data_IF_355154762053
#
_entry.id   IF_355154762053
#
_cell.length_a   1.000
_cell.length_b   1.000
_cell.length_c   1.000
_cell.angle_alpha   90.00
_cell.angle_beta   90.00
_cell.angle_gamma   90.00
#
_symmetry.space_group_name_H-M   'P 1'
#
loop_
_entity.id
_entity.type
_entity.pdbx_description
1 polymer ?
#
# COMPACT_ATOMS: atom_id res chain seq x y z
N UNK A 1 -6.99 1.91 13.18
CA UNK A 1 -6.88 3.14 12.94
C UNK A 1 -8.06 3.55 12.25
N UNK A 2 -8.27 5.08 12.07
CA UNK A 2 -8.99 6.36 11.52
C UNK A 2 -9.06 6.95 10.31
N UNK A 3 -9.90 7.16 9.67
CA UNK A 3 -9.65 8.51 8.72
C UNK A 3 -10.50 9.09 8.76
N UNK A 4 -10.43 10.94 9.72
CA UNK A 4 -11.32 11.85 10.11
C UNK A 4 -11.47 12.46 8.54
N UNK A 5 -12.17 12.66 8.56
CA UNK A 5 -12.96 14.24 7.52
C UNK A 5 -13.37 14.81 8.15
N UNK A 6 -12.64 16.52 7.97
CA UNK A 6 -12.88 17.26 8.67
C UNK A 6 -13.85 18.61 7.32
N UNK A 7 -14.65 19.47 8.03
CA UNK A 7 -15.40 20.34 7.68
C UNK A 7 -14.19 21.23 6.64
N UNK A 8 -13.50 21.98 7.58
CA UNK A 8 -12.55 22.62 7.04
C UNK A 8 -11.18 22.69 8.55
N UNK A 9 -9.75 23.33 7.81
CA UNK A 9 -9.11 23.62 9.08
C UNK A 9 -10.04 24.64 9.79
N UNK A 10 -10.10 25.97 9.34
CA UNK A 10 -10.55 26.68 10.39
C UNK A 10 -12.17 26.07 11.27
N UNK A 11 -12.52 25.49 10.92
CA UNK A 11 -14.04 24.45 11.47
C UNK A 11 -13.36 23.54 11.44
N UNK A 12 -12.60 22.70 12.43
CA UNK A 12 -12.34 21.33 12.38
C UNK A 12 -13.65 20.01 12.53
N UNK A 13 -14.63 20.64 12.45
CA UNK A 13 -15.96 19.75 12.61
C UNK A 13 -15.76 18.39 11.88
N UNK A 14 -15.50 17.00 12.99
CA UNK A 14 -15.79 16.08 11.58
C UNK A 14 -17.08 15.86 11.27
N UNK A 15 -17.24 15.55 9.53
CA UNK A 15 -17.76 15.25 9.11
C UNK A 15 -18.48 13.70 8.79
N UNK A 16 -16.81 12.76 8.52
CA UNK A 16 -17.10 11.53 8.71
C UNK A 16 -16.29 10.88 9.63
N UNK A 17 -16.00 9.29 9.63
CA UNK A 17 -15.04 8.47 10.24
C UNK A 17 -15.15 7.34 10.03
N UNK A 18 -14.39 6.75 9.03
CA UNK A 18 -14.11 5.69 8.38
C UNK A 18 -12.50 4.94 9.24
N UNK A 19 -13.34 3.34 9.48
CA UNK A 19 -11.86 2.42 9.71
C UNK A 19 -11.05 2.31 8.37
N UNK A 20 -10.15 2.52 8.52
CA UNK A 20 -9.17 2.14 7.91
C UNK A 20 -8.60 0.80 7.42
N UNK A 21 -8.96 -0.29 8.20
CA UNK A 21 -9.37 -1.57 8.00
C UNK A 21 -9.39 -2.08 6.78
N UNK A 22 -8.63 -3.06 6.14
CA UNK A 22 -9.61 -3.58 4.67
C UNK A 22 -10.06 -2.51 3.76
N UNK A 23 -9.38 -1.24 3.60
CA UNK A 23 -9.77 -0.31 2.81
C UNK A 23 -9.12 -0.47 1.14
N UNK A 24 -9.46 -0.95 0.56
CA UNK A 24 -9.04 -0.43 -0.58
C UNK A 24 -8.43 0.47 -0.66
N UNK A 25 -7.58 1.34 -1.90
CA UNK A 25 -7.54 2.59 -2.04
C UNK A 25 -6.98 2.38 -3.93
N UNK A 26 -7.61 3.22 -4.36
CA UNK A 26 -7.33 3.32 -5.75
C UNK A 26 -7.30 5.24 -6.50
N UNK A 27 -6.35 5.00 -7.37
CA UNK A 27 -6.07 6.63 -7.66
C UNK A 27 -6.54 6.87 -9.15
N UNK A 28 -6.87 7.87 -9.29
CA UNK A 28 -7.42 8.15 -11.05
C UNK A 28 -7.02 9.55 -11.33
N UNK A 29 -6.18 9.74 -12.16
CA UNK A 29 -6.33 10.96 -12.91
C UNK A 29 -7.14 11.41 -14.31
N UNK A 30 -8.17 12.14 -14.34
CA UNK A 30 -9.11 12.29 -14.82
C UNK A 30 -8.86 13.57 -15.44
N UNK A 31 -8.49 13.65 -16.67
CA UNK A 31 -7.98 14.46 -17.81
C UNK A 31 -9.37 16.06 -17.69
N UNK A 32 -9.93 17.02 -17.50
CA UNK A 32 -11.06 17.57 -18.09
C UNK A 32 -10.89 18.18 -19.82
N UNK A 33 -11.62 17.53 -20.44
CA UNK A 33 -11.65 18.20 -21.97
C UNK A 33 -12.43 19.17 -22.27
N UNK A 34 -12.18 20.00 -21.05
CA UNK A 34 -13.10 21.42 -21.35
C UNK A 34 -11.91 22.81 -22.32
N UNK A 35 -12.55 23.13 -23.15
CA UNK A 35 -11.79 23.73 -24.17
C UNK A 35 -10.79 24.97 -23.73
N UNK A 36 -10.51 25.42 -21.93
CA UNK A 36 -9.68 26.10 -21.43
C UNK A 36 -8.63 25.85 -20.46
N UNK A 37 -7.73 25.45 -20.94
CA UNK A 37 -6.68 25.13 -19.81
C UNK A 37 -6.37 23.41 -19.39
N UNK A 38 -5.55 23.15 -19.36
CA UNK A 38 -5.23 21.62 -19.04
C UNK A 38 -5.45 21.43 -17.32
N UNK A 39 -6.67 21.28 -17.11
CA UNK A 39 -7.02 20.97 -15.67
C UNK A 39 -6.84 19.70 -15.42
N UNK A 40 -6.06 19.15 -14.51
CA UNK A 40 -6.44 17.73 -14.36
C UNK A 40 -7.05 17.52 -12.50
N UNK A 41 -8.24 17.14 -12.60
CA UNK A 41 -8.80 16.24 -11.74
C UNK A 41 -8.38 15.04 -10.76
N UNK A 42 -7.48 15.18 -9.51
CA UNK A 42 -6.90 13.67 -9.24
C UNK A 42 -8.08 13.03 -7.74
N UNK A 43 -8.77 11.87 -8.42
CA UNK A 43 -9.85 11.44 -7.38
C UNK A 43 -8.63 9.94 -6.63
N UNK A 44 -9.04 9.59 -5.47
CA UNK A 44 -8.70 8.71 -4.62
C UNK A 44 -10.16 8.42 -4.15
N UNK A 45 -10.08 7.15 -4.56
CA UNK A 45 -11.25 5.87 -4.36
C UNK A 45 -10.94 5.05 -3.38
N UNK A 46 -11.61 5.44 -1.84
CA UNK A 46 -11.28 4.36 -1.10
C UNK A 46 -13.10 3.51 -0.82
N UNK A 47 -12.24 2.39 -1.07
CA UNK A 47 -13.70 1.34 -1.39
C UNK A 47 -13.61 0.04 0.02
N UNK A 48 -14.67 0.03 0.38
CA UNK A 48 -15.01 -0.95 1.34
C UNK A 48 -16.28 -1.63 1.06
N UNK A 49 -16.35 -2.85 1.33
CA UNK A 49 -17.53 -3.83 1.39
C UNK A 49 -18.57 -3.26 0.00
N UNK A 50 -17.62 -2.83 -1.30
CA UNK A 50 -18.39 -2.74 -2.31
C UNK A 50 -18.87 -1.35 -2.39
N UNK A 51 -18.83 -0.58 -1.47
CA UNK A 51 -19.25 0.64 -1.15
C UNK A 51 -17.42 1.84 -1.43
N UNK A 52 -17.74 3.24 -2.61
CA UNK A 52 -16.95 3.70 -2.43
C UNK A 52 -17.05 5.05 -1.95
N UNK A 53 -16.28 5.49 -1.69
CA UNK A 53 -15.73 7.00 -1.42
C UNK A 53 -15.13 7.95 -1.99
N UNK A 54 -15.42 8.98 -2.90
CA UNK A 54 -14.62 9.59 -3.70
C UNK A 54 -13.97 11.00 -2.96
N UNK A 55 -12.64 10.63 -3.05
CA UNK A 55 -12.07 12.43 -2.44
C UNK A 55 -11.56 12.85 -4.02
N UNK A 56 -11.58 14.12 -3.92
CA UNK A 56 -11.29 15.03 -5.27
C UNK A 56 -10.03 16.03 -4.99
N UNK A 57 -9.19 16.33 -5.49
CA UNK A 57 -8.10 17.43 -5.28
C UNK A 57 -7.95 18.02 -6.90
N UNK A 58 -7.57 19.09 -6.84
CA UNK A 58 -7.34 19.83 -7.98
C UNK A 58 -5.89 20.65 -7.95
N UNK A 59 -5.28 20.14 -7.11
CA UNK A 59 -3.47 20.12 -6.85
C UNK A 59 -3.21 18.58 -6.70
N UNK A 60 -2.21 18.79 -7.74
CA UNK A 60 -0.91 17.22 -7.63
C UNK A 60 -0.08 17.11 -6.92
N UNK A 61 0.05 18.28 -6.34
CA UNK A 61 1.29 18.04 -5.08
C UNK A 61 0.36 17.52 -4.00
N UNK A 62 -0.66 18.29 -3.49
CA UNK A 62 -1.56 17.75 -2.36
C UNK A 62 -2.26 16.30 -2.71
N UNK A 63 -2.01 16.06 -3.80
CA UNK A 63 -2.44 14.83 -4.78
C UNK A 63 -1.50 13.69 -4.12
N UNK A 64 0.00 13.70 -4.89
CA UNK A 64 1.00 13.11 -4.13
C UNK A 64 1.27 12.90 -2.97
N UNK A 65 1.19 14.29 -1.96
CA UNK A 65 1.86 14.01 -0.80
C UNK A 65 0.40 13.18 0.14
N UNK A 66 -0.76 13.02 -0.57
CA UNK A 66 -1.91 12.49 0.51
C UNK A 66 -1.52 11.03 -0.11
N UNK A 67 -1.29 10.54 -1.65
CA UNK A 67 -1.39 9.19 -1.95
C UNK A 67 0.10 8.69 -1.29
N UNK A 68 1.15 9.53 -0.69
CA UNK A 68 2.23 8.65 0.14
C UNK A 68 2.31 8.30 1.10
N UNK A 69 0.84 9.23 1.87
CA UNK A 69 0.85 8.98 3.67
C UNK A 69 -0.28 7.65 3.07
N UNK A 70 -1.19 7.55 2.61
CA UNK A 70 -2.54 6.90 2.09
C UNK A 70 -1.76 5.24 2.13
N UNK A 71 -0.50 5.21 1.24
CA UNK A 71 -0.49 4.08 0.52
C UNK A 71 0.26 3.21 1.32
N UNK A 72 0.59 3.55 2.84
CA UNK A 72 1.03 3.10 4.30
C UNK A 72 0.01 2.50 4.78
N UNK A 73 -1.26 3.06 4.94
CA UNK A 73 -2.40 2.73 5.54
C UNK A 73 -3.44 1.67 4.68
N UNK A 74 -3.86 2.23 3.69
CA UNK A 74 -4.64 1.51 2.79
C UNK A 74 -3.66 0.55 1.91
N UNK A 75 -4.78 -0.80 1.36
CA UNK A 75 -4.52 -1.59 0.64
C UNK A 75 -4.58 -0.82 -0.75
N UNK A 76 -3.64 -1.17 -1.35
CA UNK A 76 -3.49 -0.41 -3.04
C UNK A 76 -4.06 -2.05 -3.96
N UNK A 77 -4.43 -1.63 -4.76
CA UNK A 77 -4.87 -2.58 -6.41
C UNK A 77 -3.62 -2.49 -7.38
N UNK A 78 -2.68 -1.77 -7.50
CA UNK A 78 -2.03 -1.62 -8.90
C UNK A 78 -0.61 -2.44 -8.36
N UNK A 79 -0.60 -3.57 -7.90
CA UNK A 79 0.79 -4.00 -7.79
C UNK A 79 1.50 -3.93 -9.07
N UNK A 80 0.69 -4.74 -9.82
CA UNK A 80 1.43 -5.34 -11.36
C UNK A 80 1.72 -4.40 -12.18
N UNK A 81 1.21 -2.73 -12.44
CA UNK A 81 1.35 -1.81 -12.40
C UNK A 81 2.34 -1.09 -12.36
N UNK A 82 2.47 -0.97 -10.76
CA UNK A 82 3.41 -0.20 -9.83
C UNK A 82 4.74 -1.10 -9.95
N UNK A 83 5.11 -1.76 -10.28
CA UNK A 83 6.42 -2.80 -9.87
C UNK A 83 6.36 -4.08 -10.56
N UNK A 84 8.15 -3.89 -10.91
CA UNK A 84 8.38 -5.29 -12.34
C UNK A 84 8.95 -6.19 -11.59
N UNK A 85 8.60 -7.33 -11.34
CA UNK A 85 9.24 -8.20 -10.44
C UNK A 85 11.05 -8.90 -11.69
N UNK A 86 11.79 -8.99 -10.52
CA UNK A 86 13.05 -8.83 -11.04
C UNK A 86 13.68 -10.63 -10.89
N UNK A 87 13.42 -10.99 -9.64
CA UNK A 87 13.85 -12.66 -9.51
C UNK A 87 13.02 -13.11 -7.82
N UNK A 88 13.10 -13.76 -7.66
CA UNK A 88 12.36 -14.68 -6.46
C UNK A 88 13.97 -14.61 -5.65
N UNK A 89 14.22 -14.00 -4.48
CA UNK A 89 14.98 -13.95 -3.36
C UNK A 89 14.94 -14.84 -1.92
N UNK A 90 14.09 -15.27 -1.76
CA UNK A 90 13.35 -16.20 -0.71
C UNK A 90 11.82 -16.95 -1.26
N UNK A 91 11.79 -17.93 0.21
CA UNK A 91 10.72 -18.62 -0.37
C UNK A 91 10.88 -19.56 1.30
N UNK A 92 9.77 -18.92 1.55
CA UNK A 92 9.36 -19.35 3.10
C UNK A 92 8.51 -20.06 2.77
N UNK A 93 7.79 -21.11 4.18
CA UNK A 93 6.66 -21.94 4.36
C UNK A 93 5.29 -21.18 3.98
N UNK A 94 4.91 -19.81 4.38
CA UNK A 94 3.55 -19.40 3.92
C UNK A 94 4.07 -18.32 2.89
N UNK A 95 4.95 -17.57 2.20
CA UNK A 95 5.06 -16.83 1.43
C UNK A 95 6.16 -16.81 0.29
N UNK A 96 6.62 -16.47 -0.46
CA UNK A 96 7.70 -16.11 -1.40
C UNK A 96 8.44 -14.62 -1.55
N UNK A 97 9.69 -14.65 -1.41
CA UNK A 97 9.96 -13.08 -1.17
C UNK A 97 10.56 -13.02 -2.65
N UNK A 98 10.20 -11.94 -3.39
CA UNK A 98 10.85 -11.42 -4.92
C UNK A 98 11.10 -10.04 -4.30
N UNK A 99 11.95 -9.55 -5.57
CA UNK A 99 13.36 -8.52 -5.48
C UNK A 99 12.70 -8.09 -6.80
N UNK A 100 11.93 -6.26 -6.76
CA UNK A 100 11.10 -5.83 -7.48
C UNK A 100 11.56 -4.60 -7.60
N UNK A 101 11.67 -4.04 -9.11
CA UNK A 101 11.99 -2.45 -8.63
C UNK A 101 10.43 -1.70 -9.33
N UNK A 102 10.18 -0.20 -8.80
CA UNK A 102 9.48 0.36 -8.89
C UNK A 102 9.44 1.04 -10.00
N UNK A 103 8.33 0.71 -11.24
CA UNK A 103 8.58 1.20 -12.72
C UNK A 103 8.68 3.07 -12.98
N UNK A 104 8.15 3.67 -12.04
CA UNK A 104 8.09 4.87 -11.83
C UNK A 104 9.98 5.95 -11.66
N UNK A 105 10.38 5.31 -10.78
CA UNK A 105 11.21 5.87 -10.18
C UNK A 105 12.76 4.94 -10.02
N UNK A 106 12.41 3.46 -10.50
CA UNK A 106 13.60 2.56 -10.56
C UNK A 106 13.85 2.39 -9.09
N UNK A 107 13.89 2.75 -8.14
CA UNK A 107 13.94 1.68 -7.03
C UNK A 107 13.62 0.32 -6.56
N UNK A 108 14.41 -0.30 -5.56
CA UNK A 108 14.36 -2.18 -5.99
C UNK A 108 13.43 -1.82 -4.31
N UNK A 109 12.68 -2.93 -4.29
CA UNK A 109 11.81 -3.57 -2.77
C UNK A 109 12.54 -4.62 -2.87
N UNK A 110 11.57 -5.45 -1.40
CA UNK A 110 11.77 -6.68 -1.46
C UNK A 110 10.10 -6.61 -1.45
N UNK A 111 9.46 -7.93 -1.59
CA UNK A 111 8.01 -7.89 -1.72
C UNK A 111 7.75 -9.38 -1.21
N UNK A 112 7.44 -9.40 -0.36
CA UNK A 112 6.72 -10.86 0.28
C UNK A 112 5.32 -11.48 -0.04
N UNK A 113 5.42 -12.17 -0.52
CA UNK A 113 4.28 -12.48 -1.64
C UNK A 113 3.32 -13.37 -1.25
N UNK A 114 1.77 -13.81 -0.60
CA UNK A 114 1.15 -14.20 -0.24
C UNK A 114 0.32 -15.36 -1.16
N UNK A 115 -0.68 -16.34 -1.28
CA UNK A 115 -1.43 -16.55 -1.70
C UNK A 115 -2.45 -16.67 -1.05
N UNK A 116 -4.01 -15.91 -1.69
CA UNK A 116 -5.21 -16.03 -0.36
C UNK A 116 -5.53 -17.53 -0.56
N UNK A 117 -5.20 -18.19 -1.61
CA UNK A 117 -6.07 -19.55 -1.33
C UNK A 117 -4.92 -20.23 0.13
N UNK A 118 -4.16 -20.15 -0.05
CA UNK A 118 -3.02 -20.98 0.69
C UNK A 118 -3.39 -20.03 2.11
N UNK A 119 -3.27 -18.78 2.21
CA UNK A 119 -3.71 -18.31 3.57
C UNK A 119 -5.57 -18.61 4.42
N UNK A 120 -6.42 -18.87 3.33
CA UNK A 120 -7.36 -19.58 3.47
C UNK A 120 -7.57 -20.95 4.03
N UNK A 121 -6.45 -21.72 3.02
CA UNK A 121 -6.59 -23.21 3.54
C UNK A 121 -5.89 -23.15 5.37
N UNK A 122 -5.00 -22.17 5.57
CA UNK A 122 -4.22 -22.33 6.71
C UNK A 122 -5.80 -21.87 8.10
N UNK A 123 -5.49 -22.93 9.25
CA UNK A 123 -5.85 -22.07 10.29
C UNK A 123 -5.35 -20.53 10.90
N UNK A 124 -6.13 -19.65 11.00
CA UNK A 124 -5.67 -18.30 11.50
C UNK A 124 -4.92 -17.93 10.30
N UNK A 125 -4.99 -18.35 9.46
CA UNK A 125 -3.50 -17.85 7.85
C UNK A 125 -3.74 -16.41 7.83
N UNK A 126 -5.10 -15.70 7.82
CA UNK A 126 -5.94 -14.09 7.85
C UNK A 126 -5.27 -13.62 9.06
N UNK A 127 -5.16 -13.98 9.92
CA UNK A 127 -5.27 -13.48 11.07
C UNK A 127 -4.12 -13.48 11.36
N UNK A 128 -2.85 -14.09 11.14
CA UNK A 128 -1.67 -13.98 11.40
C UNK A 128 -1.09 -12.94 10.28
N UNK A 129 -1.61 -13.14 9.35
CA UNK A 129 -1.17 -12.04 8.13
C UNK A 129 -0.71 -10.72 8.88
N UNK A 130 -2.64 -10.48 9.28
CA UNK A 130 -3.16 -9.12 9.78
C UNK A 130 -2.52 -8.57 10.72
N UNK A 131 -2.02 -9.25 11.74
CA UNK A 131 -1.13 -8.83 13.36
C UNK A 131 0.14 -8.68 12.52
N UNK A 132 0.61 -9.76 11.11
CA UNK A 132 1.79 -9.01 10.73
C UNK A 132 2.36 -8.11 10.09
N UNK A 133 1.32 -7.35 9.33
CA UNK A 133 0.77 -6.14 8.80
C UNK A 133 0.69 -5.11 9.71
N UNK A 134 -0.32 -5.09 10.75
CA UNK A 134 -0.17 -4.14 12.02
C UNK A 134 0.71 -4.09 12.99
N UNK A 135 1.66 -5.22 13.26
CA UNK A 135 3.14 -4.48 13.93
C UNK A 135 4.00 -4.58 12.97
N UNK A 136 4.04 -4.68 11.62
CA UNK A 136 5.16 -3.86 10.64
C UNK A 136 4.61 -2.36 10.64
N UNK A 137 3.50 -1.96 10.24
CA UNK A 137 2.77 -0.54 10.05
C UNK A 137 3.06 0.32 12.01
N UNK A 138 3.18 -0.65 13.06
CA UNK A 138 3.42 0.33 13.58
C UNK A 138 4.75 0.78 14.58
N UNK A 139 6.05 -0.27 13.82
CA UNK A 139 7.52 0.05 13.85
C UNK A 139 7.79 0.65 12.91
N UNK A 140 8.70 2.25 13.42
CA UNK A 140 9.36 3.14 12.88
C UNK A 140 10.24 2.91 13.53
N UNK A 141 11.76 2.47 12.94
CA UNK A 141 12.97 2.58 13.52
C UNK A 141 14.20 2.12 12.84
N UNK A 142 15.00 2.92 12.62
CA UNK A 142 16.58 3.10 11.45
C UNK A 142 16.58 1.63 10.97
N UNK A 143 16.73 0.10 12.61
CA UNK A 143 17.47 -0.71 12.51
C UNK A 143 16.43 -2.08 12.69
N UNK A 144 15.19 -1.58 12.05
CA UNK A 144 13.85 -2.59 11.87
C UNK A 144 13.60 -2.46 10.50
N UNK A 145 13.48 -3.64 9.83
CA UNK A 145 12.57 -3.22 8.20
C UNK A 145 11.50 -3.07 8.35
N UNK A 146 11.32 -1.21 7.04
CA UNK A 146 10.21 -1.04 7.42
C UNK A 146 9.13 -1.30 5.95
N UNK A 147 8.18 -1.46 6.55
CA UNK A 147 7.26 -1.57 5.78
C UNK A 147 6.66 -0.37 4.83
N UNK A 148 6.93 -0.32 3.43
CA UNK A 148 6.36 0.73 2.60
C UNK A 148 4.89 0.91 2.09
N UNK A 149 4.74 -0.48 1.75
CA UNK A 149 3.42 -0.26 0.97
C UNK A 149 2.72 -1.78 1.12
N UNK A 150 1.16 -2.42 1.63
CA UNK A 150 0.16 -3.07 1.15
C UNK A 150 -0.49 -3.27 -0.02
N UNK A 151 -0.35 -4.34 -1.14
CA UNK A 151 -0.99 -4.21 -2.26
C UNK A 151 -2.14 -5.44 -1.98
N UNK A 152 -3.17 -5.77 -2.71
CA UNK A 152 -4.30 -6.68 -3.10
C UNK A 152 -4.28 -7.03 -4.37
N UNK A 153 -4.12 -7.89 -5.03
CA UNK A 153 -4.77 -8.36 -5.97
C UNK A 153 -5.80 -9.58 -5.88
N UNK A 154 -6.42 -10.29 -7.11
CA UNK A 154 -7.45 -11.04 -6.97
C UNK A 154 -7.04 -12.30 -6.23
N UNK A 155 -5.44 -12.64 -6.49
CA UNK A 155 -4.99 -13.93 -5.88
C UNK A 155 -4.28 -14.22 -5.01
N UNK A 156 -3.94 -12.66 -4.58
CA UNK A 156 -2.04 -12.37 -3.64
C UNK A 156 -2.50 -11.11 -2.77
N UNK A 157 -1.87 -11.13 -1.99
CA UNK A 157 -1.24 -10.14 -0.94
C UNK A 157 -0.09 -9.88 -1.02
N UNK A 158 0.39 -8.86 -1.08
CA UNK A 158 1.91 -8.57 -1.51
C UNK A 158 2.16 -7.30 0.03
N UNK A 159 3.46 -7.61 0.53
CA UNK A 159 4.16 -6.88 1.45
C UNK A 159 4.99 -6.08 0.70
N UNK A 160 5.29 -4.88 0.39
CA UNK A 160 6.58 -3.83 0.04
C UNK A 160 7.31 -3.85 1.00
N UNK A 161 8.64 -4.07 1.08
CA UNK A 161 9.01 -4.02 1.89
C UNK A 161 10.67 -3.19 1.47
N UNK A 162 11.41 -2.66 2.68
CA UNK A 162 12.57 -2.01 2.82
C UNK A 162 13.45 -3.49 1.57
N UNK A 163 14.46 -3.24 0.95
CA UNK A 163 15.23 -4.06 -0.05
C UNK A 163 16.72 -3.67 1.12
N UNK A 164 17.21 -4.80 2.22
CA UNK A 164 18.50 -5.19 2.84
C UNK A 164 18.96 -5.95 1.97
N UNK A 165 20.47 -5.09 1.55
CA UNK A 165 21.32 -5.95 0.53
C UNK A 165 22.28 -6.50 1.51
N UNK A 166 22.43 -6.67 2.83
CA UNK A 166 23.66 -6.90 3.46
C UNK A 166 23.54 -8.56 3.74
N UNK A 167 22.14 -9.31 3.84
CA UNK A 167 21.93 -11.02 3.69
C UNK A 167 21.87 -11.27 5.34
N UNK A 168 22.05 -12.52 5.08
CA UNK A 168 21.37 -13.27 6.49
C UNK A 168 22.49 -12.94 7.37
N UNK A 169 22.83 -12.87 8.78
CA UNK A 169 23.71 -12.92 9.40
C UNK A 169 23.87 -14.02 10.35
N UNK A 170 23.82 -14.94 9.62
CA UNK A 170 23.86 -16.69 9.54
C UNK A 170 24.83 -17.07 8.57
N UNK A 171 24.95 -15.86 7.69
CA UNK A 171 26.15 -15.90 6.35
C UNK A 171 27.34 -15.33 6.67
N UNK A 172 27.43 -14.31 7.64
CA UNK A 172 28.08 -13.54 8.42
C UNK A 172 29.25 -14.64 9.29
N UNK A 173 30.39 -14.88 8.71
CA UNK A 173 31.16 -15.48 8.80
C UNK A 173 31.77 -14.61 9.91
N UNK A 174 31.97 -14.61 11.47
CA UNK A 174 32.56 -14.25 12.67
C UNK A 174 34.24 -14.87 12.55
#
# INVERSE_FOLDING_TARGET
>A
KYLFMLKSEDEPRILRVMRTKWVRCDYQKVKNDSNSGESSVYTILLIRNMRYTKLFTLDGAHFTKWKANLCKVFLQCDFHTKFHTLKMIGKGSFARVYLVQNKENGRRYAVKAFSKEYLLSQNKGKESLINEIEVMQKLNHDYVMNLEEVHESKNSIYLVLELLEGGELSLIHI
#
